data_IF_283745570869
#
_entry.id   IF_283745570869
#
_cell.length_a   1.000
_cell.length_b   1.000
_cell.length_c   1.000
_cell.angle_alpha   90.00
_cell.angle_beta   90.00
_cell.angle_gamma   90.00
#
_symmetry.space_group_name_H-M   'P 1'
#
loop_
_entity.id
_entity.type
_entity.pdbx_description
1 polymer ?
#
# COMPACT_ATOMS: atom_id res chain seq x y z
N UNK A 1 39.10 39.95 -11.97
CA UNK A 1 38.51 39.02 -12.48
C UNK A 1 37.82 38.45 -11.46
N UNK A 2 36.70 38.98 -11.12
CA UNK A 2 36.15 37.81 -10.19
C UNK A 2 35.33 36.29 -10.66
N UNK A 3 36.04 35.51 -9.94
CA UNK A 3 35.86 33.95 -9.98
C UNK A 3 33.84 33.96 -9.40
N UNK A 4 33.29 34.00 -10.23
CA UNK A 4 31.55 33.98 -9.23
C UNK A 4 31.36 32.66 -8.99
N UNK A 5 31.28 32.47 -7.54
CA UNK A 5 30.99 31.59 -7.11
C UNK A 5 29.86 31.06 -7.15
N UNK A 6 29.36 29.82 -7.83
CA UNK A 6 28.25 28.87 -8.62
C UNK A 6 27.90 27.77 -7.38
N UNK A 7 28.10 28.30 -6.34
CA UNK A 7 27.23 27.32 -5.16
C UNK A 7 25.82 26.61 -5.51
N UNK A 8 25.76 25.66 -5.85
CA UNK A 8 24.26 25.28 -6.60
C UNK A 8 24.13 24.78 -5.14
N UNK A 9 22.35 25.48 -4.86
CA UNK A 9 21.52 25.11 -4.11
C UNK A 9 21.10 23.95 -3.72
N UNK A 10 21.84 23.20 -2.68
CA UNK A 10 21.83 21.59 -2.32
C UNK A 10 20.75 21.48 -2.74
N UNK A 11 20.29 20.01 -3.66
CA UNK A 11 19.24 19.29 -4.02
C UNK A 11 18.53 18.64 -2.85
N UNK A 12 16.68 19.57 -3.09
CA UNK A 12 16.01 18.84 -1.78
C UNK A 12 16.29 17.21 -1.63
N UNK A 13 16.80 17.09 -0.48
CA UNK A 13 16.61 15.81 -0.35
C UNK A 13 15.23 15.13 0.20
N UNK A 14 14.58 14.40 -1.03
CA UNK A 14 13.28 13.54 -1.15
C UNK A 14 13.21 12.87 0.02
N UNK A 15 12.48 13.03 1.01
CA UNK A 15 12.33 11.57 1.92
C UNK A 15 10.95 10.80 1.24
N UNK A 16 11.70 9.30 1.60
CA UNK A 16 10.63 8.56 1.13
C UNK A 16 9.53 8.42 1.70
N UNK A 17 8.40 8.06 1.05
CA UNK A 17 6.56 7.71 1.37
C UNK A 17 6.60 6.37 1.54
N UNK A 18 5.79 6.84 2.37
CA UNK A 18 5.10 5.11 2.65
C UNK A 18 4.12 5.00 1.46
N UNK A 19 3.88 3.65 0.91
CA UNK A 19 4.03 2.89 0.30
C UNK A 19 3.83 1.31 0.04
N UNK A 20 2.94 0.62 -0.41
CA UNK A 20 2.69 -0.99 -0.21
C UNK A 20 2.00 -1.25 -1.25
N UNK A 21 2.37 -2.65 -1.71
CA UNK A 21 2.24 -3.85 -2.59
C UNK A 21 1.39 -5.21 -2.07
N UNK A 22 0.67 -5.49 -2.40
CA UNK A 22 0.11 -6.72 -1.97
C UNK A 22 0.75 -7.66 -3.20
N UNK A 23 1.21 -9.07 -2.76
CA UNK A 23 1.50 -9.91 -3.48
C UNK A 23 0.40 -11.27 -2.93
N UNK A 24 -0.49 -11.27 -3.96
CA UNK A 24 -1.85 -11.80 -4.26
C UNK A 24 -1.54 -13.49 -4.89
N UNK A 25 -1.40 -14.70 -4.20
CA UNK A 25 -0.91 -15.87 -4.47
C UNK A 25 -2.07 -16.88 -4.61
N UNK A 26 -2.50 -17.35 -5.46
CA UNK A 26 -3.73 -18.12 -6.25
C UNK A 26 -2.99 -19.37 -5.85
N UNK A 27 -4.11 -20.01 -5.48
CA UNK A 27 -3.54 -21.88 -5.04
C UNK A 27 -4.82 -22.42 -5.12
N UNK A 28 -5.35 -22.21 -6.26
CA UNK A 28 -6.56 -23.36 -6.40
C UNK A 28 -6.46 -23.84 -7.62
N UNK A 29 -5.54 -23.97 -8.45
CA UNK A 29 -4.41 -24.71 -9.38
C UNK A 29 -3.81 -25.57 -8.81
N UNK A 30 -2.75 -26.57 -9.66
CA UNK A 30 -1.95 -27.50 -9.38
C UNK A 30 -0.62 -26.26 -9.40
N UNK A 31 -0.66 -25.16 -10.14
CA UNK A 31 0.78 -24.46 -9.94
C UNK A 31 0.13 -22.72 -9.39
N UNK A 32 0.78 -22.73 -8.26
CA UNK A 32 0.78 -21.28 -7.79
C UNK A 32 1.22 -20.14 -8.50
N UNK A 33 -0.20 -19.06 -8.71
CA UNK A 33 0.02 -18.27 -9.66
C UNK A 33 -0.27 -16.77 -8.95
N UNK A 34 0.94 -15.61 -9.20
CA UNK A 34 0.30 -14.45 -8.36
C UNK A 34 0.23 -13.30 -9.44
N UNK A 35 -0.74 -12.45 -9.07
CA UNK A 35 -1.28 -11.38 -9.37
C UNK A 35 -0.52 -10.62 -9.63
N UNK A 36 -0.03 -10.23 -11.16
CA UNK A 36 0.33 -8.94 -11.61
C UNK A 36 -0.50 -7.83 -12.65
N UNK A 37 -0.17 -6.73 -12.21
CA UNK A 37 -0.24 -5.63 -13.16
C UNK A 37 0.62 -5.78 -14.47
N UNK A 38 0.16 -5.35 -15.85
CA UNK A 38 1.21 -4.88 -16.30
C UNK A 38 0.57 -3.47 -16.73
N UNK A 39 2.02 -2.43 -16.50
CA UNK A 39 1.79 -0.80 -16.38
C UNK A 39 1.86 -0.38 -17.83
N UNK A 40 0.88 -0.05 -18.14
CA UNK A 40 0.20 0.33 -19.64
C UNK A 40 1.57 1.31 -20.31
N UNK A 41 1.57 1.30 -21.37
CA UNK A 41 3.16 2.11 -22.11
C UNK A 41 3.29 3.53 -21.72
N UNK A 42 2.12 4.54 -21.52
CA UNK A 42 2.40 5.80 -20.96
C UNK A 42 2.79 6.32 -19.71
N UNK A 43 3.22 5.49 -19.09
CA UNK A 43 3.17 5.49 -17.78
C UNK A 43 5.08 6.23 -17.71
N UNK A 44 5.40 7.16 -16.71
CA UNK A 44 6.43 7.45 -16.91
C UNK A 44 7.52 6.69 -16.05
N UNK A 45 7.34 6.15 -15.10
CA UNK A 45 8.02 4.67 -14.31
C UNK A 45 8.07 3.91 -14.77
N UNK A 46 8.91 3.25 -15.67
CA UNK A 46 8.98 1.59 -15.71
C UNK A 46 7.24 1.40 -16.67
N UNK A 47 7.52 2.38 -17.89
CA UNK A 47 6.87 1.74 -18.85
C UNK A 47 6.41 -0.01 -19.05
N UNK A 48 5.28 -0.53 -19.29
CA UNK A 48 5.27 -1.98 -19.67
C UNK A 48 5.95 -2.98 -19.02
N UNK A 49 6.30 -2.65 -17.59
CA UNK A 49 6.70 -3.57 -16.38
C UNK A 49 5.32 -4.35 -15.90
N UNK A 50 6.04 -5.65 -15.38
CA UNK A 50 4.65 -5.97 -14.34
C UNK A 50 4.86 -6.08 -13.32
N UNK A 51 4.11 -5.39 -12.33
CA UNK A 51 3.83 -4.97 -11.10
C UNK A 51 2.71 -5.54 -10.09
N UNK A 52 3.30 -5.70 -8.57
CA UNK A 52 2.35 -6.10 -8.11
C UNK A 52 1.35 -4.56 -8.14
N UNK A 53 -0.06 -5.13 -8.07
CA UNK A 53 -0.93 -4.01 -7.02
C UNK A 53 -0.14 -3.48 -5.97
N UNK A 54 -0.50 -2.05 -5.71
CA UNK A 54 0.08 -1.65 -4.96
C UNK A 54 0.53 -0.16 -5.07
N UNK A 55 0.58 1.28 -4.45
CA UNK A 55 0.39 2.39 -4.48
C UNK A 55 0.59 2.77 -2.83
N UNK A 56 0.83 4.84 -2.37
CA UNK A 56 0.87 5.14 -1.83
C UNK A 56 0.05 5.35 -0.20
N UNK A 57 0.11 4.99 0.87
CA UNK A 57 -0.86 5.32 1.73
C UNK A 57 -1.32 7.21 1.70
N UNK A 58 -2.28 6.99 1.81
CA UNK A 58 -3.46 8.08 2.34
C UNK A 58 -3.81 8.76 3.70
N UNK A 59 -3.88 9.58 4.13
CA UNK A 59 -4.45 9.94 5.05
C UNK A 59 -5.81 9.67 5.27
N UNK A 60 -6.77 8.85 4.65
CA UNK A 60 -7.73 8.14 4.71
C UNK A 60 -7.52 6.22 5.30
N UNK A 61 -6.24 5.62 4.55
CA UNK A 61 -6.06 4.29 4.68
C UNK A 61 -6.00 4.50 6.42
N UNK A 62 -5.08 5.32 7.24
CA UNK A 62 -5.11 5.06 8.55
C UNK A 62 -6.64 5.00 9.73
N UNK A 63 -6.95 5.71 8.97
CA UNK A 63 -8.76 5.51 9.68
C UNK A 63 -9.13 5.05 9.00
N UNK A 64 -9.44 4.20 8.54
CA UNK A 64 -10.31 2.69 7.43
C UNK A 64 -10.56 1.85 8.76
N UNK A 65 -12.10 1.69 9.26
CA UNK A 65 -12.30 0.43 9.88
C UNK A 65 -12.00 -0.87 9.02
N UNK A 66 -11.54 -2.22 9.91
CA UNK A 66 -11.22 -3.01 9.52
C UNK A 66 -12.19 -3.97 10.20
N UNK A 67 -12.29 -5.25 9.79
CA UNK A 67 -13.14 -6.50 10.55
C UNK A 67 -11.93 -6.88 11.64
N UNK A 68 -10.94 -7.06 11.15
CA UNK A 68 -9.97 -7.86 11.92
C UNK A 68 -8.63 -7.41 11.70
N UNK A 69 -7.62 -7.06 13.02
CA UNK A 69 -6.25 -6.62 12.84
C UNK A 69 -5.17 -7.39 11.85
N UNK A 70 -4.36 -6.91 11.79
CA UNK A 70 -2.80 -7.63 11.06
C UNK A 70 -2.34 -8.20 12.89
N UNK A 71 -1.92 -9.37 12.14
CA UNK A 71 -1.37 -10.37 13.45
C UNK A 71 -0.43 -9.27 14.36
N UNK A 72 -0.14 -9.92 15.48
CA UNK A 72 0.70 -9.03 16.56
C UNK A 72 2.16 -9.56 15.87
N UNK A 73 2.33 -10.51 15.08
CA UNK A 73 3.72 -10.99 14.65
C UNK A 73 4.16 -10.53 13.70
N UNK A 74 3.30 -9.80 12.99
CA UNK A 74 3.22 -8.96 11.56
C UNK A 74 3.20 -7.45 11.55
N UNK A 75 2.44 -6.89 13.07
CA UNK A 75 2.39 -5.63 13.49
C UNK A 75 4.02 -5.41 14.17
N UNK A 76 4.50 -6.38 14.88
CA UNK A 76 5.49 -6.10 15.13
C UNK A 76 6.99 -6.25 14.21
N UNK A 77 6.89 -6.89 13.36
CA UNK A 77 8.23 -6.85 11.68
C UNK A 77 7.26 -5.37 11.24
N UNK A 78 6.51 -4.94 11.01
CA UNK A 78 6.31 -3.94 10.25
C UNK A 78 6.92 -2.58 11.53
N UNK A 79 6.61 -2.59 12.89
CA UNK A 79 7.35 -1.59 13.63
C UNK A 79 8.79 -1.31 13.75
N UNK A 80 9.49 -2.95 14.05
CA UNK A 80 10.80 -2.84 13.49
C UNK A 80 11.79 -1.90 12.34
N UNK A 81 10.77 -2.38 11.91
CA UNK A 81 11.65 -1.67 10.01
C UNK A 81 11.27 -0.03 10.14
N UNK A 82 10.38 0.74 10.98
CA UNK A 82 9.60 2.05 10.48
C UNK A 82 10.48 2.86 10.69
N UNK A 83 11.50 2.53 11.86
CA UNK A 83 12.80 3.77 12.82
C UNK A 83 11.52 4.85 13.36
N UNK A 84 12.51 5.73 13.66
CA UNK A 84 11.85 6.66 14.68
C UNK A 84 9.99 7.47 14.53
N UNK A 85 9.22 6.88 13.38
CA UNK A 85 8.13 7.31 13.30
C UNK A 85 6.97 5.98 13.31
N UNK A 86 7.52 4.88 14.22
CA UNK A 86 7.22 3.91 14.32
C UNK A 86 5.58 4.47 14.96
N UNK A 87 4.59 3.15 14.27
CA UNK A 87 3.04 3.47 15.15
C UNK A 87 2.20 2.41 14.66
N UNK A 88 1.14 1.68 15.47
CA UNK A 88 -0.09 0.96 14.90
C UNK A 88 -0.65 1.35 13.95
N UNK A 89 -0.97 2.94 13.75
CA UNK A 89 -1.89 3.31 12.94
C UNK A 89 -1.43 3.43 11.60
N UNK A 90 0.20 3.60 11.60
CA UNK A 90 0.69 3.26 10.46
C UNK A 90 0.91 2.00 9.60
N UNK A 91 1.24 1.25 10.36
CA UNK A 91 1.02 -0.04 10.01
C UNK A 91 -0.06 -0.77 9.51
N UNK A 92 -1.43 -0.37 10.02
CA UNK A 92 -2.78 -0.20 9.06
C UNK A 92 -3.06 0.22 8.43
N UNK A 93 -2.46 1.61 8.15
CA UNK A 93 -2.43 2.34 7.05
C UNK A 93 -1.45 1.79 5.52
N UNK A 94 -0.57 1.19 6.14
CA UNK A 94 0.13 0.11 5.19
C UNK A 94 -0.62 -1.17 4.53
N UNK A 95 -1.31 -1.22 5.29
CA UNK A 95 -1.73 -2.57 5.08
C UNK A 95 -3.50 -2.35 4.18
N UNK A 96 -4.03 -0.86 4.77
CA UNK A 96 -5.37 -0.68 4.19
C UNK A 96 -4.66 -0.21 2.68
N UNK A 97 -3.68 0.34 2.98
CA UNK A 97 -3.25 0.94 1.67
C UNK A 97 -3.41 0.25 0.13
N UNK A 98 -2.39 -1.07 0.46
CA UNK A 98 -2.36 -2.08 0.18
C UNK A 98 -3.83 -2.59 -0.85
N UNK A 99 -4.48 -2.67 0.76
CA UNK A 99 -6.42 -3.64 0.15
C UNK A 99 -6.97 -2.61 -1.12
N UNK A 100 -6.83 -1.03 -0.49
CA UNK A 100 -7.80 -0.13 -1.53
C UNK A 100 -6.51 0.19 -2.98
N UNK A 101 -5.31 0.08 -2.41
CA UNK A 101 -4.64 -0.01 -4.29
C UNK A 101 -4.81 -0.98 -5.31
N UNK A 102 -4.99 -2.49 -4.54
CA UNK A 102 -5.39 -3.38 -5.13
C UNK A 102 -7.22 -3.77 -5.90
N UNK A 103 -7.97 -3.17 -4.93
CA UNK A 103 -8.89 -2.72 -6.01
C UNK A 103 -9.49 -1.85 -6.72
N UNK A 104 -8.43 -0.68 -6.50
CA UNK A 104 -8.16 0.42 -7.70
C UNK A 104 -7.91 -0.22 -8.81
N UNK A 105 -6.24 -0.98 -8.82
CA UNK A 105 -5.82 -1.35 -9.73
C UNK A 105 -6.31 -2.83 -10.72
N UNK A 106 -7.00 -3.77 -9.80
CA UNK A 106 -7.60 -5.09 -9.94
C UNK A 106 -8.50 -5.62 -9.96
N UNK A 107 -9.72 -4.25 -9.27
CA UNK A 107 -10.93 -4.91 -9.33
C UNK A 107 -11.23 -5.34 -7.99
N UNK A 108 -10.32 -6.44 -7.01
CA UNK A 108 -10.29 -7.27 -6.06
C UNK A 108 -10.78 -6.49 -4.74
N UNK A 109 -11.80 -6.96 -4.49
CA UNK A 109 -11.86 -6.71 -2.84
C UNK A 109 -11.68 -7.40 -1.71
N UNK A 110 -10.77 -7.27 -1.28
CA UNK A 110 -9.83 -7.98 0.06
C UNK A 110 -11.06 -7.62 1.02
N UNK A 111 -11.62 -8.42 1.57
CA UNK A 111 -12.65 -8.06 2.68
C UNK A 111 -13.72 -9.27 3.09
N UNK A 112 -14.33 -8.87 3.64
CA UNK A 112 -15.55 -9.94 3.96
C UNK A 112 -17.16 -9.03 4.36
N UNK A 113 -18.32 -9.57 3.92
CA UNK A 113 -19.80 -8.87 3.78
C UNK A 113 -19.95 -8.98 5.09
N UNK A 114 -20.07 -7.54 6.09
CA UNK A 114 -20.67 -7.44 7.12
C UNK A 114 -21.72 -6.44 7.33
N UNK A 115 -22.15 -5.74 6.67
CA UNK A 115 -23.10 -5.07 7.14
C UNK A 115 -22.55 -3.36 7.17
N UNK A 116 -21.53 -2.59 6.14
CA UNK A 116 -20.71 -1.81 6.48
C UNK A 116 -21.87 -0.55 6.47
N UNK A 117 -21.76 0.09 7.48
CA UNK A 117 -22.90 1.45 7.84
C UNK A 117 -21.68 2.94 7.16
N UNK A 118 -20.99 2.92 7.13
CA UNK A 118 -21.15 4.75 6.67
C UNK A 118 -18.98 5.04 6.60
N UNK A 119 -18.70 4.70 4.84
CA UNK A 119 -17.40 5.83 4.76
C UNK A 119 -17.31 6.84 4.60
N UNK A 120 -16.84 7.84 5.36
CA UNK A 120 -16.55 9.27 4.88
C UNK A 120 -15.22 9.58 3.94
N UNK A 121 -14.76 8.98 3.47
CA UNK A 121 -13.46 8.91 2.00
C UNK A 121 -14.19 8.57 1.00
N UNK A 122 -13.97 9.17 -0.41
CA UNK A 122 -14.18 8.92 -1.81
C UNK A 122 -13.49 7.46 -1.76
N UNK A 123 -12.68 7.34 -1.58
CA UNK A 123 -11.27 5.88 -1.89
C UNK A 123 -11.95 4.81 -1.58
N UNK A 124 -12.72 4.88 -0.24
CA UNK A 124 -13.44 3.80 0.05
C UNK A 124 -15.16 3.12 0.06
N UNK A 125 -15.54 4.23 -1.14
CA UNK A 125 -17.07 4.72 -1.40
C UNK A 125 -17.40 3.18 -1.66
N UNK A 126 -16.50 2.71 -2.61
CA UNK A 126 -17.07 1.29 -3.37
C UNK A 126 -16.92 0.28 -2.33
N UNK A 127 -16.48 0.08 -1.38
CA UNK A 127 -15.94 -0.88 -0.43
C UNK A 127 -17.64 -0.92 0.35
N UNK A 128 -18.14 0.43 0.69
CA UNK A 128 -19.46 0.63 1.36
C UNK A 128 -20.08 0.31 0.68
N UNK A 129 -20.35 0.22 -0.26
CA UNK A 129 -21.17 0.37 -1.26
C UNK A 129 -21.58 -1.26 -1.67
N UNK A 130 -20.15 -2.35 -1.26
CA UNK A 130 -20.89 -3.36 -1.60
C UNK A 130 -20.80 -4.04 -0.43
N UNK A 131 -21.24 -3.51 0.65
CA UNK A 131 -20.94 -3.77 2.25
C UNK A 131 -19.77 -4.57 2.05
N UNK A 132 -18.33 -4.39 1.79
CA UNK A 132 -17.15 -5.57 1.80
C UNK A 132 -16.42 -4.26 2.78
N UNK A 133 -15.81 -5.01 4.24
CA UNK A 133 -14.94 -4.11 5.12
C UNK A 133 -13.83 -5.17 5.10
N UNK A 134 -12.54 -4.05 4.74
CA UNK A 134 -11.34 -4.84 4.74
C UNK A 134 -10.69 -5.91 5.89
N UNK A 135 -10.17 -6.80 5.61
CA UNK A 135 -9.72 -7.96 6.50
C UNK A 135 -8.07 -8.07 6.58
N UNK A 136 -7.75 -7.75 7.56
CA UNK A 136 -6.43 -7.18 7.82
C UNK A 136 -5.53 -8.75 8.14
N UNK A 137 -6.29 -9.40 9.07
CA UNK A 137 -6.13 -10.72 9.53
C UNK A 137 -5.55 -11.73 8.84
N UNK A 138 -5.67 -11.85 7.34
CA UNK A 138 -5.07 -12.73 6.28
C UNK A 138 -4.12 -12.35 5.46
N UNK A 139 -3.71 -11.09 5.72
CA UNK A 139 -2.38 -10.38 5.64
C UNK A 139 -0.97 -10.83 6.52
N UNK A 140 -0.20 -10.71 5.72
CA UNK A 140 1.25 -11.21 6.22
C UNK A 140 2.20 -10.18 5.91
N UNK A 141 3.35 -10.00 6.58
CA UNK A 141 4.16 -9.32 6.30
C UNK A 141 5.77 -9.92 5.41
N UNK A 142 6.02 -9.72 4.18
CA UNK A 142 6.77 -10.56 3.42
C UNK A 142 8.08 -9.76 3.52
N UNK A 143 8.30 -8.59 3.10
CA UNK A 143 9.10 -7.44 3.00
C UNK A 143 8.91 -6.14 2.75
N UNK A 144 10.19 -5.54 3.23
CA UNK A 144 10.37 -3.98 3.26
C UNK A 144 11.71 -3.83 2.25
N UNK A 145 11.29 -2.58 1.68
CA UNK A 145 12.00 -2.10 0.39
C UNK A 145 12.36 -0.37 0.79
N UNK A 146 13.19 -0.16 0.67
CA UNK A 146 13.29 1.48 0.22
C UNK A 146 14.20 1.72 -0.58
N UNK A 147 13.12 2.77 -1.43
CA UNK A 147 14.07 3.27 -2.68
C UNK A 147 15.06 3.98 -2.78
N UNK A 148 16.10 3.91 -3.09
CA UNK A 148 16.95 5.18 -3.03
C UNK A 148 16.73 6.49 -3.44
N UNK A 149 16.78 7.39 -3.18
CA UNK A 149 16.44 9.01 -3.90
C UNK A 149 16.91 9.26 -5.56
#
# INVERSE_FOLDING_TARGET
MAVNDLKGKPAKRLRPRDAASLLIIDRSASELRILMGKRHSRHVFMPGKFVFPGGRTETADGRMTAIAELSEHDQTKLLTGMGGRSSIRRCRALALSAIRETYEEAGLFLGRKTGFSKVSHPDWAAFAERNDMPDLSALRYFARATTPP
#
